data_IF_879854207084
#
_entry.id   IF_879854207084
#
_cell.length_a   1.000
_cell.length_b   1.000
_cell.length_c   1.000
_cell.angle_alpha   90.00
_cell.angle_beta   90.00
_cell.angle_gamma   90.00
#
_symmetry.space_group_name_H-M   'P 1'
#
loop_
_entity.id
_entity.type
_entity.pdbx_description
1 polymer ?
#
# COMPACT_ATOMS: atom_id res chain seq x y z
N UNK A 1 -18.37 -29.22 -5.94
CA UNK A 1 -17.86 -27.94 -6.63
C UNK A 1 -18.11 -26.31 -5.87
N UNK A 2 -17.46 -25.71 -5.84
CA UNK A 2 -17.57 -24.41 -5.20
C UNK A 2 -18.93 -23.92 -6.04
N UNK A 3 -19.60 -23.12 -5.14
CA UNK A 3 -21.17 -22.29 -6.01
C UNK A 3 -20.61 -21.16 -6.00
N UNK A 4 -20.68 -20.68 -7.10
CA UNK A 4 -20.28 -18.97 -7.88
C UNK A 4 -21.34 -17.96 -6.83
N UNK A 5 -21.41 -17.77 -5.78
CA UNK A 5 -22.46 -16.61 -5.37
C UNK A 5 -22.25 -15.40 -5.78
N UNK A 6 -23.03 -14.58 -6.54
CA UNK A 6 -22.56 -13.34 -6.94
C UNK A 6 -23.41 -12.67 -5.55
N UNK A 7 -22.68 -11.60 -4.77
CA UNK A 7 -23.40 -10.63 -3.96
C UNK A 7 -24.32 -9.71 -4.55
N UNK A 8 -25.47 -9.13 -4.49
CA UNK A 8 -25.72 -8.45 -4.96
C UNK A 8 -25.61 -7.02 -3.86
N UNK A 9 -24.76 -5.78 -4.19
CA UNK A 9 -25.14 -5.03 -3.19
C UNK A 9 -25.80 -4.33 -3.86
N UNK A 10 -26.59 -3.51 -2.83
CA UNK A 10 -27.57 -2.06 -2.96
C UNK A 10 -26.80 -0.82 -2.36
N UNK A 11 -25.30 -0.54 -2.92
CA UNK A 11 -24.44 0.46 -2.95
C UNK A 11 -25.34 1.72 -3.46
N UNK A 12 -25.01 2.73 -2.63
CA UNK A 12 -25.53 4.08 -3.17
C UNK A 12 -24.64 4.53 -3.96
N UNK A 13 -25.08 5.02 -5.22
CA UNK A 13 -24.04 6.23 -6.28
C UNK A 13 -23.77 7.23 -5.49
N UNK A 14 -22.58 7.71 -5.01
CA UNK A 14 -22.31 8.88 -4.42
C UNK A 14 -21.48 9.60 -5.60
N UNK A 15 -21.91 11.17 -5.81
CA UNK A 15 -21.12 11.97 -5.81
C UNK A 15 -19.81 12.46 -5.64
N UNK A 16 -18.72 12.13 -6.30
CA UNK A 16 -17.46 12.12 -5.43
C UNK A 16 -16.99 13.35 -5.32
N UNK A 17 -17.65 14.35 -6.42
CA UNK A 17 -17.23 15.74 -6.41
C UNK A 17 -18.05 16.46 -5.64
N UNK A 18 -19.19 16.14 -4.97
CA UNK A 18 -19.58 16.75 -3.66
C UNK A 18 -19.27 16.24 -2.35
N UNK A 19 -18.92 15.08 -2.59
CA UNK A 19 -18.08 14.72 -1.41
C UNK A 19 -16.53 14.98 -1.34
N UNK A 20 -16.25 15.45 -2.29
CA UNK A 20 -14.66 16.00 -2.04
C UNK A 20 -15.00 17.45 -1.55
N UNK A 21 -15.47 18.34 -2.14
CA UNK A 21 -16.01 19.51 -1.91
C UNK A 21 -16.47 19.73 0.00
N UNK A 22 -17.84 18.66 0.36
CA UNK A 22 -18.03 18.87 1.35
C UNK A 22 -16.80 18.62 2.30
N UNK A 23 -15.79 17.72 2.18
CA UNK A 23 -14.64 17.48 3.20
C UNK A 23 -13.62 18.35 3.36
N UNK A 24 -13.41 19.29 1.91
CA UNK A 24 -12.64 20.75 2.17
C UNK A 24 -13.54 21.64 2.76
N UNK A 25 -14.61 21.70 3.03
CA UNK A 25 -15.38 22.67 3.57
C UNK A 25 -15.66 22.58 5.33
N UNK A 26 -15.68 21.13 5.20
CA UNK A 26 -15.66 21.33 6.88
C UNK A 26 -13.76 21.22 7.71
N UNK A 27 -12.84 20.65 6.67
CA UNK A 27 -11.83 20.91 7.06
C UNK A 27 -11.61 21.93 7.48
N UNK A 28 -11.54 23.03 6.01
CA UNK A 28 -11.42 24.22 6.41
C UNK A 28 -12.42 25.26 7.38
N UNK A 29 -13.10 24.31 8.36
CA UNK A 29 -13.90 24.89 9.41
C UNK A 29 -15.08 25.81 9.02
N UNK A 30 -14.97 26.09 7.77
CA UNK A 30 -16.32 26.80 7.30
C UNK A 30 -17.72 25.93 7.22
N UNK A 31 -18.00 24.59 7.52
CA UNK A 31 -19.00 24.10 8.25
C UNK A 31 -18.98 23.46 9.20
N UNK A 32 -19.79 22.59 9.66
CA UNK A 32 -20.03 21.49 10.94
C UNK A 32 -20.26 20.35 10.00
N UNK A 33 -19.79 19.27 9.75
CA UNK A 33 -20.10 18.06 9.24
C UNK A 33 -21.54 17.73 8.91
N UNK A 34 -22.11 18.42 10.06
CA UNK A 34 -24.25 18.17 10.03
C UNK A 34 -24.70 18.95 9.32
N UNK A 35 -23.57 20.47 8.77
CA UNK A 35 -24.10 21.47 7.97
C UNK A 35 -23.80 21.12 6.75
N UNK A 36 -22.50 20.49 6.76
CA UNK A 36 -21.98 19.90 5.32
C UNK A 36 -22.66 18.96 4.42
N UNK A 37 -23.12 17.70 5.17
CA UNK A 37 -23.70 16.96 5.00
C UNK A 37 -25.31 17.44 4.32
N UNK A 38 -26.08 18.58 5.15
CA UNK A 38 -27.39 18.87 4.28
C UNK A 38 -26.97 20.03 2.95
N UNK A 39 -25.95 20.74 3.01
CA UNK A 39 -25.64 21.21 1.92
C UNK A 39 -25.51 20.42 0.64
N UNK A 40 -24.24 19.89 0.63
CA UNK A 40 -23.95 18.73 -0.57
C UNK A 40 -24.62 17.58 -0.75
N UNK A 41 -26.02 17.52 -0.09
CA UNK A 41 -27.11 16.16 -0.49
C UNK A 41 -26.65 14.86 0.12
N UNK A 42 -25.61 15.16 0.93
CA UNK A 42 -24.62 13.70 1.38
C UNK A 42 -25.00 13.05 2.75
N UNK A 43 -25.29 11.73 2.69
CA UNK A 43 -26.01 11.13 3.88
C UNK A 43 -24.59 11.41 5.22
N UNK A 44 -24.93 12.30 6.08
CA UNK A 44 -23.82 12.45 7.15
C UNK A 44 -22.65 11.49 7.82
N UNK A 45 -23.31 10.19 7.70
CA UNK A 45 -22.19 8.61 8.18
C UNK A 45 -21.35 9.01 7.22
N UNK A 46 -21.75 8.85 6.06
CA UNK A 46 -20.60 8.65 4.54
C UNK A 46 -19.73 10.00 4.89
N UNK A 47 -20.38 11.00 4.86
CA UNK A 47 -19.10 12.26 5.48
C UNK A 47 -18.20 11.62 6.41
N UNK A 48 -18.95 11.37 7.54
CA UNK A 48 -17.95 11.59 8.52
C UNK A 48 -17.21 10.25 8.89
N UNK A 49 -17.84 9.27 7.91
CA UNK A 49 -16.62 7.57 7.74
C UNK A 49 -15.79 8.26 6.71
N UNK A 50 -16.04 8.83 5.40
CA UNK A 50 -14.96 9.51 4.51
C UNK A 50 -13.30 10.07 5.44
N UNK A 51 -14.45 11.01 6.20
CA UNK A 51 -13.35 12.27 7.35
C UNK A 51 -12.37 11.21 7.92
N UNK A 52 -12.89 10.42 8.75
CA UNK A 52 -12.46 9.53 10.14
C UNK A 52 -11.02 8.66 8.77
N UNK A 53 -11.31 8.48 7.60
CA UNK A 53 -10.60 7.56 7.04
C UNK A 53 -9.60 8.11 6.21
N UNK A 54 -9.48 9.36 6.09
CA UNK A 54 -8.68 10.51 5.61
C UNK A 54 -7.63 10.48 7.08
N UNK A 55 -8.12 11.51 8.21
CA UNK A 55 -7.73 11.35 8.87
C UNK A 55 -6.42 10.26 9.56
N UNK A 56 -6.71 8.96 9.46
CA UNK A 56 -6.13 8.14 9.75
C UNK A 56 -4.98 7.79 8.98
N UNK A 57 -4.72 8.23 7.54
CA UNK A 57 -3.85 8.38 6.93
C UNK A 57 -3.12 9.59 6.51
N UNK A 58 -3.61 10.61 6.94
CA UNK A 58 -2.52 11.78 6.46
C UNK A 58 -3.60 12.91 7.57
N UNK A 59 -2.52 14.37 7.54
CA UNK A 59 -3.15 15.25 8.58
C UNK A 59 -3.92 15.94 7.67
N UNK A 60 -4.95 16.95 8.53
CA UNK A 60 -5.90 17.42 7.92
C UNK A 60 -4.94 18.85 6.53
N UNK A 61 -4.17 19.16 7.13
CA UNK A 61 -3.80 20.72 6.71
C UNK A 61 -2.85 19.70 5.10
N UNK A 62 -2.18 18.50 4.94
CA UNK A 62 -1.75 17.79 3.89
C UNK A 62 -2.63 17.51 3.02
N UNK A 63 -3.95 17.17 3.51
CA UNK A 63 -5.22 16.80 2.47
C UNK A 63 -5.74 17.80 1.97
N UNK A 64 -5.43 19.04 2.45
CA UNK A 64 -6.06 20.49 2.07
C UNK A 64 -4.90 21.18 0.71
N UNK A 65 -3.77 20.79 1.30
CA UNK A 65 -2.39 21.15 0.23
C UNK A 65 -2.59 20.25 -1.45
N UNK A 66 -2.48 19.03 -1.01
CA UNK A 66 -2.79 17.91 -2.17
C UNK A 66 -4.15 18.39 -3.08
N UNK A 67 -5.18 19.02 -2.73
CA UNK A 67 -6.25 19.74 -3.01
C UNK A 67 -6.59 21.19 -3.84
N UNK A 68 -5.67 22.30 -3.34
CA UNK A 68 -5.71 23.36 -3.49
C UNK A 68 -4.30 23.55 -5.21
N UNK A 69 -3.93 22.25 -5.40
CA UNK A 69 -3.23 23.01 -6.70
C UNK A 69 -3.99 22.99 -7.68
N UNK A 70 -3.69 23.90 -8.81
CA UNK A 70 -4.20 24.60 -9.42
C UNK A 70 -4.59 23.82 -11.15
N UNK A 71 -5.74 24.21 -11.83
CA UNK A 71 -5.47 23.72 -12.94
C UNK A 71 -4.89 23.67 -13.51
N UNK A 72 -3.46 24.13 -13.72
CA UNK A 72 -2.21 23.71 -14.99
C UNK A 72 -0.99 22.74 -14.20
N UNK A 73 -1.38 21.80 -14.11
CA UNK A 73 0.01 20.70 -13.49
C UNK A 73 -0.26 19.65 -14.67
N UNK A 74 1.28 19.96 -15.05
CA UNK A 74 2.02 18.83 -15.96
C UNK A 74 1.92 17.63 -15.75
N UNK A 75 1.32 16.67 -16.28
CA UNK A 75 1.05 14.86 -15.67
C UNK A 75 2.23 14.17 -15.47
N UNK A 76 2.53 14.55 -13.98
CA UNK A 76 3.94 13.70 -13.63
C UNK A 76 2.83 13.05 -12.73
N UNK A 77 2.22 11.70 -12.72
CA UNK A 77 1.83 10.87 -11.86
C UNK A 77 3.07 10.70 -10.97
N UNK A 78 3.47 10.86 -10.07
CA UNK A 78 4.70 10.19 -9.15
C UNK A 78 3.70 9.28 -8.67
N UNK A 79 4.18 7.79 -8.74
CA UNK A 79 4.12 6.13 -8.46
C UNK A 79 3.67 6.72 -7.09
N UNK A 80 2.30 6.58 -6.68
CA UNK A 80 2.20 6.34 -5.53
C UNK A 80 2.65 5.41 -4.34
N UNK A 81 3.62 5.63 -3.56
CA UNK A 81 4.24 4.25 -2.90
C UNK A 81 3.17 3.81 -2.18
N UNK A 82 1.86 4.33 -2.31
CA UNK A 82 1.09 3.69 -1.42
C UNK A 82 -0.25 3.30 -2.12
N UNK A 83 0.55 2.03 -2.43
CA UNK A 83 -0.33 0.79 -2.74
C UNK A 83 -1.49 0.17 -1.39
N UNK A 84 -2.53 -0.44 -1.63
CA UNK A 84 -3.37 -0.89 -0.58
C UNK A 84 -2.23 -2.12 0.31
N UNK A 85 -1.57 -2.07 1.04
CA UNK A 85 -1.12 -3.23 1.76
C UNK A 85 -1.69 -4.17 2.13
N UNK A 86 -1.34 -5.37 0.93
CA UNK A 86 -1.87 -6.87 0.68
C UNK A 86 -1.76 -7.67 1.85
N UNK A 87 -2.56 -7.55 3.16
CA UNK A 87 -1.91 -8.72 3.65
C UNK A 87 -2.47 -10.03 3.30
N UNK A 88 -1.93 -10.62 2.99
CA UNK A 88 -2.18 -12.53 2.80
C UNK A 88 -1.70 -13.19 3.72
N UNK A 89 -2.60 -14.45 3.95
CA UNK A 89 -1.93 -15.17 4.59
C UNK A 89 -0.28 -15.85 4.34
N UNK A 90 0.10 -15.76 2.94
CA UNK A 90 1.76 -15.75 2.83
C UNK A 90 2.64 -14.02 3.60
N UNK A 91 1.71 -13.46 3.64
CA UNK A 91 2.45 -12.42 4.52
C UNK A 91 3.44 -12.74 5.76
N UNK A 92 2.43 -13.95 6.35
CA UNK A 92 2.95 -14.06 8.17
C UNK A 92 4.26 -15.40 7.71
N UNK A 93 4.73 -15.61 6.47
CA UNK A 93 6.00 -16.37 6.35
C UNK A 93 7.08 -15.64 5.41
N UNK A 94 6.63 -14.32 5.35
CA UNK A 94 7.92 -13.82 4.89
C UNK A 94 9.07 -13.31 5.50
N UNK A 95 10.38 -14.04 5.10
CA UNK A 95 11.43 -14.01 5.72
C UNK A 95 12.14 -12.14 5.51
N UNK A 96 11.86 -12.14 4.37
CA UNK A 96 12.15 -10.04 4.18
C UNK A 96 11.63 -9.02 4.45
N UNK A 97 11.74 -8.25 4.65
CA UNK A 97 11.13 -6.72 4.59
C UNK A 97 11.03 -6.20 3.09
N UNK A 98 10.48 -5.68 2.54
CA UNK A 98 10.38 -4.77 1.57
C UNK A 98 11.76 -4.38 0.95
N UNK A 99 12.20 -3.52 2.09
CA UNK A 99 13.41 -3.20 1.83
C UNK A 99 14.78 -3.70 2.19
N UNK A 100 14.93 -4.97 2.50
CA UNK A 100 15.55 -5.85 2.45
C UNK A 100 15.79 -6.27 0.92
N UNK A 101 14.70 -6.44 0.35
CA UNK A 101 13.92 -7.66 -0.84
C UNK A 101 15.00 -6.57 -1.94
N UNK A 102 14.56 -5.16 -1.54
CA UNK A 102 15.31 -4.20 -2.60
C UNK A 102 16.86 -4.24 -2.57
N UNK A 103 17.64 -4.38 -1.75
CA UNK A 103 18.74 -4.68 -1.51
C UNK A 103 19.25 -5.23 -1.95
N UNK A 104 18.56 -6.83 -1.89
CA UNK A 104 18.95 -8.05 -2.32
C UNK A 104 18.86 -7.73 -4.28
N UNK A 105 17.65 -7.24 -4.85
CA UNK A 105 17.63 -7.01 -5.83
C UNK A 105 18.65 -6.27 -6.47
N UNK A 106 19.10 -5.03 -6.09
CA UNK A 106 19.66 -4.17 -6.48
C UNK A 106 21.42 -4.85 -6.45
N UNK A 107 21.40 -6.31 -5.68
CA UNK A 107 22.87 -6.67 -5.21
C UNK A 107 22.65 -8.00 -6.60
N UNK A 108 21.76 -8.40 -6.61
CA UNK A 108 21.39 -9.45 -8.12
C UNK A 108 21.95 -8.16 -9.43
N UNK A 109 21.28 -7.61 -9.71
CA UNK A 109 21.03 -6.54 -10.97
C UNK A 109 22.78 -6.03 -11.31
N UNK A 110 23.41 -5.88 -9.99
CA UNK A 110 24.82 -5.57 -10.31
C UNK A 110 25.90 -6.71 -10.44
N UNK A 111 25.28 -7.90 -10.09
CA UNK A 111 25.48 -9.13 -10.75
C UNK A 111 25.76 -9.18 -12.16
N UNK A 112 24.44 -9.36 -12.68
CA UNK A 112 24.11 -9.42 -14.31
C UNK A 112 24.99 -8.46 -14.98
N UNK A 113 25.47 -6.63 -14.31
CA UNK A 113 25.97 -5.99 -14.88
C UNK A 113 27.96 -6.54 -15.36
N UNK A 114 28.22 -6.81 -13.71
CA UNK A 114 29.78 -7.27 -13.99
C UNK A 114 30.22 -8.67 -14.53
N UNK A 115 29.38 -9.62 -14.69
CA UNK A 115 29.52 -10.93 -14.70
C UNK A 115 28.29 -11.37 -15.58
N UNK A 116 28.41 -12.92 -15.89
CA UNK A 116 26.63 -13.60 -16.60
C UNK A 116 25.39 -13.60 -15.55
N UNK A 117 25.57 -12.79 -14.73
CA UNK A 117 25.06 -12.64 -13.81
C UNK A 117 25.10 -13.98 -12.55
N UNK A 118 23.99 -14.62 -11.65
CA UNK A 118 23.56 -15.49 -10.90
C UNK A 118 22.80 -16.21 -11.16
N UNK A 119 23.03 -18.01 -11.23
CA UNK A 119 22.42 -18.80 -11.68
C UNK A 119 21.14 -18.87 -10.11
N UNK A 120 19.96 -18.91 -10.58
CA UNK A 120 19.02 -19.48 -9.19
C UNK A 120 19.31 -20.33 -8.29
N UNK A 121 20.46 -21.17 -8.46
CA UNK A 121 20.95 -22.04 -7.38
C UNK A 121 21.84 -21.03 -6.37
N UNK A 122 22.52 -19.99 -6.95
CA UNK A 122 23.50 -18.99 -6.36
C UNK A 122 22.92 -18.13 -5.56
N UNK A 123 21.49 -17.46 -6.40
CA UNK A 123 20.43 -16.57 -5.86
C UNK A 123 20.25 -17.02 -4.70
N UNK A 124 19.75 -18.29 -4.15
CA UNK A 124 19.12 -18.98 -3.44
C UNK A 124 20.02 -19.62 -2.02
N UNK A 125 21.28 -19.61 -2.31
CA UNK A 125 22.76 -19.27 -1.55
C UNK A 125 22.55 -17.99 -0.76
N UNK A 126 22.77 -17.31 -2.11
CA UNK A 126 22.99 -15.76 -1.25
C UNK A 126 21.68 -15.25 -0.72
N UNK A 127 20.89 -15.74 -0.82
CA UNK A 127 19.25 -15.34 0.20
C UNK A 127 19.40 -15.72 1.69
N UNK A 128 20.09 -17.05 1.84
CA UNK A 128 20.19 -18.08 2.65
C UNK A 128 21.29 -16.85 3.47
N UNK A 129 22.21 -16.88 3.16
CA UNK A 129 23.65 -16.32 3.52
C UNK A 129 23.11 -14.89 3.90
N UNK A 130 22.37 -13.82 3.44
CA UNK A 130 22.10 -12.24 3.75
C UNK A 130 20.90 -12.59 4.58
N UNK A 131 20.08 -13.45 5.06
CA UNK A 131 18.82 -13.83 5.90
C UNK A 131 19.86 -13.68 7.54
N UNK A 132 20.92 -14.78 7.31
CA UNK A 132 21.49 -15.39 8.39
C UNK A 132 22.21 -14.12 9.42
N UNK A 133 22.77 -13.38 8.33
CA UNK A 133 23.38 -11.63 8.59
C UNK A 133 22.29 -10.91 9.22
N UNK A 134 21.20 -10.74 8.84
CA UNK A 134 20.17 -9.81 9.44
C UNK A 134 19.72 -10.16 10.79
N UNK A 135 19.76 -9.19 11.30
CA UNK A 135 18.91 -9.51 12.90
C UNK A 135 17.61 -9.58 12.64
N UNK A 136 17.29 -10.16 13.32
CA UNK A 136 15.74 -10.59 12.89
C UNK A 136 14.97 -11.55 12.05
N UNK A 137 15.25 -11.96 10.99
CA UNK A 137 14.94 -12.74 10.20
C UNK A 137 14.18 -13.97 10.61
N UNK A 138 13.23 -14.53 10.48
CA UNK A 138 12.51 -15.76 10.62
C UNK A 138 12.77 -16.26 9.84
N UNK A 139 13.42 -17.25 9.50
CA UNK A 139 14.58 -18.19 8.69
C UNK A 139 13.20 -19.76 8.91
N UNK A 140 12.88 -20.20 8.19
CA UNK A 140 11.86 -21.66 7.64
C UNK A 140 13.61 -22.28 8.23
N UNK A 141 13.02 -23.86 9.34
CA UNK A 141 14.00 -24.79 9.55
C UNK A 141 14.85 -25.21 8.08
N UNK A 142 14.08 -25.36 7.82
CA UNK A 142 14.43 -26.33 6.12
C UNK A 142 15.42 -25.60 5.25
N UNK A 143 15.77 -24.13 5.73
CA UNK A 143 17.04 -23.66 5.10
C UNK A 143 17.92 -23.49 5.29
N UNK A 144 17.75 -24.08 6.93
CA UNK A 144 18.93 -24.45 7.40
C UNK A 144 19.59 -25.76 7.39
N UNK A 145 18.70 -26.58 7.05
CA UNK A 145 19.43 -28.03 6.34
C UNK A 145 19.48 -28.26 5.52
N UNK A 146 19.52 -27.47 4.03
CA UNK A 146 19.88 -27.48 2.63
C UNK A 146 21.05 -26.14 2.48
N UNK A 147 20.89 -25.22 3.45
CA UNK A 147 21.50 -23.96 3.16
C UNK A 147 21.68 -23.11 2.11
N UNK A 148 19.88 -23.45 1.94
CA UNK A 148 19.34 -22.81 0.44
C UNK A 148 18.20 -21.96 0.93
N UNK A 149 17.76 -21.03 0.22
CA UNK A 149 16.70 -20.53 0.36
C UNK A 149 15.75 -21.49 -0.49
N UNK A 150 15.65 -22.55 -0.68
CA UNK A 150 14.61 -23.43 -1.42
C UNK A 150 13.04 -23.93 -0.43
N UNK A 151 12.58 -23.80 -0.94
CA UNK A 151 11.10 -24.62 -0.90
C UNK A 151 11.52 -25.96 -0.75
N UNK A 152 11.22 -27.34 0.21
CA UNK A 152 11.42 -29.09 0.16
C UNK A 152 10.38 -29.39 -0.40
#
# INVERSE_FOLDING_TARGET
>A
MPRKRVLKTNRVLIDEANMKQAIIKVFNGTYSERRAAIIYEIRRTILQCRIKRILSKYTKESYLTHNEERADDSGNDSIDEDSPKYSSKYTVRQVFTNDQELELVKYIKRCSDINYGLTFTDVQKLAYEYANILPHCKIPAEWHATKSAKDG
#
